data_IF_286366477727
#
_entry.id   IF_286366477727
#
_cell.length_a   1.000
_cell.length_b   1.000
_cell.length_c   1.000
_cell.angle_alpha   90.00
_cell.angle_beta   90.00
_cell.angle_gamma   90.00
#
_symmetry.space_group_name_H-M   'P 1'
#
loop_
_entity.id
_entity.type
_entity.pdbx_description
1 polymer ?
#
# COMPACT_ATOMS: atom_id res chain seq x y z
N UNK A 1 -18.23 3.40 -15.52
CA UNK A 1 -17.97 4.96 -15.80
C UNK A 1 -16.37 4.42 -16.18
N UNK A 2 -15.25 3.81 -15.67
CA UNK A 2 -13.78 4.30 -15.79
C UNK A 2 -13.11 2.97 -16.49
N UNK A 3 -14.17 1.76 -17.05
CA UNK A 3 -13.39 0.76 -18.01
C UNK A 3 -12.11 0.22 -17.86
N UNK A 4 -11.61 0.32 -16.79
CA UNK A 4 -9.84 0.21 -16.15
C UNK A 4 -9.59 -1.46 -16.25
N UNK A 5 -8.74 -1.52 -16.69
CA UNK A 5 -8.41 -3.26 -16.94
C UNK A 5 -7.23 -3.43 -16.53
N UNK A 6 -6.94 -4.42 -16.41
CA UNK A 6 -5.49 -5.24 -16.04
C UNK A 6 -4.74 -4.01 -14.87
N UNK A 7 -5.18 -3.34 -14.26
CA UNK A 7 -4.47 -2.49 -13.17
C UNK A 7 -4.55 -2.52 -11.86
N UNK A 8 -3.86 -2.53 -10.81
CA UNK A 8 -3.98 -3.00 -9.56
C UNK A 8 -3.99 -1.34 -8.66
N UNK A 9 -4.94 -1.48 -7.60
CA UNK A 9 -4.53 -0.32 -6.79
C UNK A 9 -3.18 -0.64 -5.71
N UNK A 10 -2.73 0.64 -6.03
CA UNK A 10 -1.49 0.72 -4.79
C UNK A 10 -1.54 1.96 -4.02
N UNK A 11 -1.52 1.64 -2.72
CA UNK A 11 -2.06 2.71 -1.56
C UNK A 11 -0.34 3.51 -0.96
N UNK A 12 -0.04 3.97 -1.11
CA UNK A 12 1.15 4.49 -0.75
C UNK A 12 1.14 5.49 0.50
N UNK A 13 0.98 5.71 1.90
CA UNK A 13 0.27 5.71 3.10
C UNK A 13 1.77 6.99 3.44
N UNK A 14 1.05 8.50 4.05
CA UNK A 14 2.08 8.82 4.26
C UNK A 14 2.18 8.54 5.84
N UNK A 15 3.39 8.84 6.35
CA UNK A 15 4.23 8.23 7.67
C UNK A 15 3.05 8.72 8.65
N UNK A 16 2.78 8.35 9.69
CA UNK A 16 1.80 8.69 11.01
C UNK A 16 0.61 8.86 10.15
N UNK A 17 0.10 9.15 9.69
CA UNK A 17 -1.45 8.68 9.06
C UNK A 17 -1.97 8.10 8.26
N UNK A 18 -3.03 7.91 8.41
CA UNK A 18 -3.78 6.84 7.35
C UNK A 18 -4.43 7.97 5.89
N UNK A 19 -3.92 9.14 5.71
CA UNK A 19 -4.04 9.72 4.54
C UNK A 19 -2.98 9.25 3.67
N UNK A 20 -2.93 9.33 1.85
CA UNK A 20 -1.91 8.72 1.51
C UNK A 20 -2.55 9.03 0.19
N UNK A 21 -2.10 8.56 -0.96
CA UNK A 21 -2.06 8.72 -2.48
C UNK A 21 -2.66 7.24 -2.98
N UNK A 22 -3.42 6.53 -3.42
CA UNK A 22 -3.72 5.66 -4.25
C UNK A 22 -3.94 6.13 -6.19
N UNK A 23 -2.36 5.14 -6.66
CA UNK A 23 -2.40 4.81 -7.83
C UNK A 23 -3.09 3.68 -8.41
N UNK A 24 -2.75 3.94 -9.75
CA UNK A 24 -2.95 2.26 -10.21
C UNK A 24 -1.88 1.76 -11.31
N UNK A 25 -1.35 0.58 -11.44
CA UNK A 25 -0.19 0.09 -12.00
C UNK A 25 -0.01 -0.84 -12.22
N UNK A 26 0.41 -1.30 -13.35
CA UNK A 26 0.34 -3.03 -14.18
C UNK A 26 0.38 -4.21 -12.90
N UNK A 27 -0.14 -4.83 -13.23
CA UNK A 27 0.23 -5.84 -12.26
C UNK A 27 2.06 -6.81 -12.07
N UNK A 28 2.60 -6.52 -13.36
CA UNK A 28 3.55 -6.71 -13.32
C UNK A 28 4.76 -5.80 -13.06
N UNK A 29 4.58 -4.75 -12.39
CA UNK A 29 4.94 -3.62 -11.37
C UNK A 29 5.02 -3.78 -10.02
N UNK A 30 4.16 -4.86 -9.41
CA UNK A 30 4.46 -5.36 -7.94
C UNK A 30 4.32 -6.69 -7.91
N UNK A 31 5.49 -6.60 -6.92
CA UNK A 31 5.73 -8.13 -5.97
C UNK A 31 5.30 -8.16 -4.84
N UNK A 32 4.52 -9.23 -4.78
CA UNK A 32 3.72 -9.40 -3.31
C UNK A 32 4.78 -9.60 -2.55
N UNK A 33 5.06 -8.81 -1.19
CA UNK A 33 5.43 -9.43 -0.22
C UNK A 33 4.65 -10.28 1.11
N UNK A 34 5.84 -11.04 1.09
CA UNK A 34 4.98 -12.31 2.57
C UNK A 34 5.63 -11.77 3.87
N UNK A 35 4.37 -11.16 4.45
CA UNK A 35 4.25 -10.63 6.00
C UNK A 35 3.18 -10.37 6.46
N UNK A 36 3.15 -10.03 7.20
CA UNK A 36 1.56 -10.59 8.32
C UNK A 36 1.26 -9.30 8.49
N UNK A 37 0.26 -8.38 7.71
CA UNK A 37 -0.95 -7.38 7.69
C UNK A 37 -0.83 -6.50 8.33
N UNK A 38 -1.11 -7.19 9.73
CA UNK A 38 -1.26 -6.09 10.69
C UNK A 38 -0.19 -5.83 11.55
N UNK A 39 1.57 -6.50 11.37
CA UNK A 39 2.81 -6.08 11.41
C UNK A 39 3.28 -4.91 10.25
N UNK A 40 2.91 -5.05 9.60
CA UNK A 40 2.75 -4.07 7.95
C UNK A 40 2.15 -2.54 8.49
N UNK A 41 0.62 -2.95 8.60
CA UNK A 41 -0.07 -1.81 9.07
C UNK A 41 0.55 -0.92 10.18
N UNK A 42 1.11 -1.45 11.39
CA UNK A 42 1.39 -1.49 12.06
C UNK A 42 2.90 -0.49 12.07
N UNK A 43 3.46 -1.10 11.38
CA UNK A 43 4.94 0.09 10.62
C UNK A 43 4.53 1.48 9.64
N UNK A 44 3.46 0.77 9.59
CA UNK A 44 3.04 2.26 8.25
C UNK A 44 2.76 3.24 9.86
N UNK A 45 1.97 3.01 10.27
CA UNK A 45 0.69 4.30 11.27
C UNK A 45 2.00 4.84 12.37
N UNK A 46 2.81 3.74 12.55
CA UNK A 46 4.20 4.14 13.66
C UNK A 46 5.12 4.92 12.77
N UNK A 47 5.41 5.20 11.60
CA UNK A 47 6.10 6.16 10.78
C UNK A 47 7.57 4.98 10.91
N UNK A 48 7.60 3.47 11.49
CA UNK A 48 8.59 2.68 11.16
C UNK A 48 9.19 2.34 12.92
N UNK A 49 8.33 3.09 13.68
CA UNK A 49 8.67 2.61 14.96
C UNK A 49 7.79 1.34 15.33
N UNK A 50 8.76 0.11 15.17
CA UNK A 50 8.02 -1.26 16.01
C UNK A 50 8.96 -1.51 16.94
N UNK A 51 8.36 -1.84 18.27
CA UNK A 51 8.74 -2.30 19.27
C UNK A 51 9.36 -3.22 19.69
#
# INVERSE_FOLDING_TARGET
HLKIRDRVAVYLPQSYNFAGNLILVAPEQVTPLEADSGQLMTFIVSGGVTK
#
